data_IF_039115567238
#
_entry.id   IF_039115567238
#
_cell.length_a   1.000
_cell.length_b   1.000
_cell.length_c   1.000
_cell.angle_alpha   90.00
_cell.angle_beta   90.00
_cell.angle_gamma   90.00
#
_symmetry.space_group_name_H-M   'P 1'
#
loop_
_entity.id
_entity.type
_entity.pdbx_description
1 polymer ?
#
# COMPACT_ATOMS: atom_id res chain seq x y z
N UNK A 1 32.43 -58.60 -10.85
CA UNK A 1 31.71 -57.73 -10.67
C UNK A 1 30.72 -56.88 -9.34
N UNK A 2 31.34 -57.83 -7.89
CA UNK A 2 30.77 -57.17 -6.95
C UNK A 2 31.63 -56.08 -6.24
N UNK A 3 32.75 -55.76 -6.72
CA UNK A 3 33.66 -55.08 -5.63
C UNK A 3 33.62 -53.21 -6.30
N UNK A 4 33.03 -53.12 -7.23
CA UNK A 4 32.35 -51.97 -8.11
C UNK A 4 31.49 -51.19 -7.36
N UNK A 5 30.58 -52.29 -6.84
CA UNK A 5 29.03 -51.54 -6.34
C UNK A 5 28.90 -51.17 -5.16
N UNK A 6 29.80 -51.55 -4.25
CA UNK A 6 29.70 -51.28 -2.66
C UNK A 6 30.51 -49.71 -2.71
N UNK A 7 31.51 -49.76 -3.41
CA UNK A 7 32.56 -48.35 -3.69
C UNK A 7 31.69 -47.23 -4.03
N UNK A 8 30.59 -47.05 -4.87
CA UNK A 8 29.74 -46.21 -5.60
C UNK A 8 28.66 -46.06 -4.51
N UNK A 9 28.22 -46.92 -3.68
CA UNK A 9 27.45 -47.03 -2.69
C UNK A 9 28.07 -46.07 -1.43
N UNK A 10 28.86 -46.45 -0.84
CA UNK A 10 29.81 -45.73 0.33
C UNK A 10 30.50 -44.17 0.27
N UNK A 11 31.02 -43.94 -1.58
CA UNK A 11 31.00 -42.74 -1.75
C UNK A 11 30.21 -41.68 -2.22
N UNK A 12 28.98 -42.10 -2.37
CA UNK A 12 27.57 -41.62 -2.42
C UNK A 12 27.06 -41.29 -1.01
N UNK A 13 27.20 -42.12 -0.06
CA UNK A 13 26.57 -41.91 1.24
C UNK A 13 27.87 -41.22 1.80
N UNK A 14 29.36 -41.40 1.75
CA UNK A 14 30.35 -40.40 2.17
C UNK A 14 30.04 -38.69 1.62
N UNK A 15 29.67 -38.56 0.26
CA UNK A 15 28.92 -37.15 -0.21
C UNK A 15 27.85 -36.44 -0.08
N UNK A 16 26.94 -37.48 0.17
CA UNK A 16 25.53 -36.74 1.15
C UNK A 16 25.64 -36.27 2.50
N UNK A 17 27.21 -37.41 3.16
CA UNK A 17 27.17 -37.35 4.39
C UNK A 17 27.91 -36.01 4.61
N UNK A 18 28.77 -35.20 3.78
CA UNK A 18 29.64 -34.35 3.45
C UNK A 18 29.01 -33.31 3.35
N UNK A 19 27.91 -33.51 2.30
CA UNK A 19 27.28 -31.90 2.31
C UNK A 19 26.28 -31.86 3.15
N UNK A 20 25.74 -32.86 3.91
CA UNK A 20 24.93 -32.83 5.00
C UNK A 20 26.25 -32.10 5.82
N UNK A 21 26.95 -32.39 6.62
CA UNK A 21 27.93 -31.51 7.82
C UNK A 21 28.27 -29.97 6.77
N UNK A 22 28.30 -30.02 6.03
CA UNK A 22 28.93 -28.75 5.19
C UNK A 22 27.61 -27.96 5.35
N UNK A 23 26.32 -28.31 4.88
CA UNK A 23 25.12 -27.62 5.40
C UNK A 23 24.97 -27.18 6.36
N UNK A 24 25.42 -27.94 7.31
CA UNK A 24 24.79 -28.12 8.99
C UNK A 24 26.06 -27.14 9.56
N UNK A 25 27.44 -27.07 9.62
CA UNK A 25 28.28 -26.05 9.63
C UNK A 25 28.43 -24.92 8.83
N UNK A 26 27.90 -24.63 7.48
CA UNK A 26 27.20 -23.71 7.35
C UNK A 26 25.95 -22.76 8.51
N UNK A 27 24.89 -23.65 8.38
CA UNK A 27 23.79 -22.98 9.35
C UNK A 27 23.97 -22.75 10.77
N UNK A 28 25.69 -22.97 10.87
CA UNK A 28 25.84 -22.81 12.83
C UNK A 28 26.79 -21.44 12.68
N UNK A 29 27.45 -21.14 11.40
CA UNK A 29 28.27 -19.97 11.29
C UNK A 29 27.20 -18.92 11.22
N UNK A 30 26.27 -19.24 9.80
CA UNK A 30 25.02 -18.02 9.60
C UNK A 30 24.48 -17.41 11.16
N UNK A 31 24.36 -18.33 11.97
CA UNK A 31 23.30 -17.92 13.42
C UNK A 31 24.31 -17.38 14.29
N UNK A 32 25.74 -17.46 13.91
CA UNK A 32 26.78 -17.10 15.00
C UNK A 32 27.10 -15.37 14.26
N UNK A 33 26.70 -15.69 13.03
CA UNK A 33 26.78 -14.20 12.30
C UNK A 33 26.12 -13.39 12.41
N UNK A 34 24.34 -13.96 12.09
CA UNK A 34 23.48 -13.35 12.39
C UNK A 34 22.90 -12.33 14.14
N UNK A 35 23.66 -13.30 14.86
CA UNK A 35 23.97 -12.67 16.51
C UNK A 35 24.72 -11.14 16.39
N UNK A 36 25.94 -11.91 15.62
CA UNK A 36 27.11 -10.63 15.50
C UNK A 36 26.54 -9.84 14.84
N UNK A 37 25.50 -9.20 13.90
CA UNK A 37 24.98 -8.37 13.10
C UNK A 37 24.01 -7.92 13.73
N UNK A 38 23.41 -8.53 14.57
CA UNK A 38 22.22 -8.62 15.78
C UNK A 38 22.23 -7.00 16.76
N UNK A 39 23.93 -8.17 16.93
CA UNK A 39 24.38 -7.14 18.14
C UNK A 39 25.61 -5.86 17.51
N UNK A 40 25.30 -5.36 16.24
CA UNK A 40 26.15 -4.32 15.91
C UNK A 40 28.03 -4.58 16.32
N UNK A 41 28.44 -5.84 15.95
CA UNK A 41 29.58 -6.26 16.06
C UNK A 41 30.28 -6.65 14.86
N UNK A 42 30.54 -5.07 14.18
CA UNK A 42 31.39 -5.07 12.50
C UNK A 42 32.37 -6.20 12.69
N UNK A 43 33.57 -6.55 13.80
CA UNK A 43 34.48 -6.83 14.17
C UNK A 43 34.09 -8.48 13.72
N UNK A 44 33.65 -8.79 14.83
CA UNK A 44 32.92 -9.99 14.62
C UNK A 44 31.81 -10.63 13.36
N UNK A 45 31.16 -9.37 12.65
CA UNK A 45 30.87 -9.63 11.41
C UNK A 45 31.77 -10.07 10.44
N UNK A 46 33.24 -9.17 10.50
CA UNK A 46 33.85 -9.50 9.35
C UNK A 46 34.68 -10.88 9.68
N UNK A 47 34.96 -11.03 10.83
CA UNK A 47 35.52 -12.38 11.17
C UNK A 47 34.69 -13.29 10.19
N UNK A 48 33.60 -13.29 10.85
CA UNK A 48 32.85 -14.79 10.63
C UNK A 48 32.24 -14.85 8.92
N UNK A 49 32.37 -13.29 8.25
CA UNK A 49 32.29 -13.56 6.69
C UNK A 49 33.13 -14.24 6.01
N UNK A 50 34.78 -13.65 6.53
CA UNK A 50 36.02 -14.30 6.47
C UNK A 50 35.95 -15.26 6.37
N UNK A 51 35.52 -16.04 7.71
CA UNK A 51 35.15 -17.62 7.70
C UNK A 51 34.30 -18.53 6.83
N UNK A 52 33.85 -17.69 5.91
CA UNK A 52 32.63 -18.44 4.97
C UNK A 52 30.86 -18.28 5.50
N UNK A 53 30.75 -17.56 6.31
CA UNK A 53 29.39 -17.01 6.79
C UNK A 53 28.83 -16.43 5.32
N UNK A 54 27.24 -16.74 5.17
CA UNK A 54 26.44 -16.05 3.94
C UNK A 54 26.39 -14.53 4.29
N UNK A 55 26.44 -14.04 3.32
CA UNK A 55 26.05 -12.41 3.68
C UNK A 55 24.45 -12.07 3.95
N UNK A 56 23.86 -13.00 3.04
CA UNK A 56 22.42 -12.52 2.79
C UNK A 56 22.08 -14.27 3.84
N UNK A 57 22.43 -14.67 5.11
CA UNK A 57 22.15 -15.37 5.82
C UNK A 57 21.06 -15.25 6.75
N UNK A 58 19.88 -16.19 6.76
CA UNK A 58 18.48 -15.88 6.95
C UNK A 58 18.32 -16.23 8.25
N UNK A 59 17.42 -15.34 9.36
CA UNK A 59 16.97 -16.38 10.39
C UNK A 59 15.66 -16.85 9.99
N UNK A 60 14.89 -17.41 11.00
CA UNK A 60 13.86 -18.17 10.93
C UNK A 60 12.82 -17.45 10.57
N UNK A 61 12.25 -16.08 10.28
CA UNK A 61 11.08 -15.48 9.77
C UNK A 61 11.68 -14.95 8.17
N UNK A 62 12.82 -15.73 7.47
CA UNK A 62 13.70 -15.10 6.71
C UNK A 62 13.54 -13.79 6.30
N UNK A 63 14.32 -13.26 7.79
CA UNK A 63 15.23 -12.35 7.76
C UNK A 63 16.32 -12.34 7.27
N UNK A 64 17.20 -11.27 6.55
CA UNK A 64 18.13 -11.44 5.84
C UNK A 64 19.17 -10.30 7.11
N UNK A 65 20.43 -10.75 6.71
CA UNK A 65 21.79 -9.93 8.20
C UNK A 65 20.98 -8.78 7.70
N UNK A 66 21.50 -7.59 6.85
CA UNK A 66 20.98 -6.44 6.34
C UNK A 66 19.63 -6.06 7.12
N UNK A 67 18.42 -6.40 7.31
CA UNK A 67 17.24 -6.78 8.06
C UNK A 67 17.68 -6.54 9.32
N UNK A 68 18.05 -7.59 9.91
CA UNK A 68 18.72 -7.42 11.60
C UNK A 68 19.40 -6.38 12.07
N UNK A 69 20.52 -5.64 11.56
CA UNK A 69 21.52 -5.36 11.57
C UNK A 69 21.38 -4.14 12.47
N UNK A 70 22.31 -3.88 13.42
CA UNK A 70 22.10 -2.76 14.48
C UNK A 70 23.66 -1.99 13.82
N UNK A 71 23.16 -0.67 13.86
CA UNK A 71 24.83 0.21 13.22
C UNK A 71 24.92 0.43 11.91
N UNK A 72 24.53 1.48 11.61
CA UNK A 72 25.18 1.87 10.70
C UNK A 72 25.90 1.55 9.43
N UNK A 73 27.31 1.34 10.48
CA UNK A 73 28.83 0.97 9.79
C UNK A 73 28.82 -0.80 9.76
N UNK A 74 27.79 -1.76 10.00
CA UNK A 74 27.19 -2.92 10.18
C UNK A 74 26.64 -2.78 8.69
N UNK A 75 25.81 -1.56 8.44
CA UNK A 75 24.65 -2.04 7.51
C UNK A 75 25.61 -1.89 6.05
N UNK A 76 26.29 -0.53 5.97
CA UNK A 76 27.60 -0.71 5.33
C UNK A 76 28.16 -1.25 4.82
N UNK A 77 29.04 -2.39 5.47
CA UNK A 77 29.97 -3.25 5.88
C UNK A 77 28.90 -4.23 4.83
N UNK A 78 27.61 -4.85 4.99
CA UNK A 78 27.16 -5.73 4.33
C UNK A 78 26.74 -5.41 2.50
N UNK A 79 26.30 -3.89 2.62
CA UNK A 79 26.13 -3.97 1.80
C UNK A 79 27.21 -3.65 0.28
N UNK A 80 28.13 -3.30 0.91
CA UNK A 80 29.95 -3.29 0.76
C UNK A 80 29.86 -4.71 -0.02
N UNK A 81 29.87 -5.66 0.93
CA UNK A 81 29.95 -7.02 1.00
C UNK A 81 28.77 -8.10 -0.22
N UNK A 82 27.84 -7.02 -1.04
CA UNK A 82 27.16 -7.33 -2.31
C UNK A 82 25.87 -8.42 -0.94
N UNK A 83 25.41 -7.99 0.33
CA UNK A 83 24.32 -8.26 0.92
C UNK A 83 23.11 -7.62 -0.50
N UNK A 84 21.75 -8.59 -0.42
CA UNK A 84 20.81 -8.27 -1.33
C UNK A 84 19.92 -7.35 -0.52
N UNK A 85 20.06 -5.72 -0.88
CA UNK A 85 19.33 -4.75 -0.33
C UNK A 85 17.83 -4.87 -0.57
N UNK A 86 17.34 -5.59 -1.57
CA UNK A 86 16.21 -5.71 -1.56
C UNK A 86 15.17 -7.25 -1.40
N UNK A 87 16.01 -8.10 -0.74
CA UNK A 87 15.62 -9.17 -0.34
C UNK A 87 14.58 -8.99 0.35
N UNK A 88 13.30 -9.76 0.62
CA UNK A 88 11.78 -10.02 1.49
C UNK A 88 12.11 -10.84 2.37
N UNK A 89 11.89 -11.00 3.47
CA UNK A 89 11.09 -11.51 4.58
C UNK A 89 10.02 -12.47 4.30
N UNK A 90 9.97 -13.32 4.93
CA UNK A 90 8.09 -14.09 4.97
C UNK A 90 7.08 -13.41 5.19
N UNK A 91 7.29 -12.01 5.38
CA UNK A 91 6.07 -11.33 5.30
C UNK A 91 6.27 -10.17 4.00
N UNK A 92 7.02 -10.24 3.07
CA UNK A 92 7.10 -9.46 2.44
C UNK A 92 7.88 -8.16 2.77
N UNK A 93 8.35 -8.05 3.86
CA UNK A 93 8.70 -6.87 3.88
C UNK A 93 11.08 -6.80 3.76
N UNK A 94 11.25 -5.66 3.53
CA UNK A 94 12.75 -5.13 2.85
C UNK A 94 13.62 -4.58 4.44
N UNK A 95 14.39 -4.64 3.84
CA UNK A 95 15.35 -3.88 5.10
C UNK A 95 14.87 -2.17 4.71
N UNK A 96 14.65 -1.67 3.55
CA UNK A 96 13.64 -0.07 4.15
C UNK A 96 12.39 -0.18 4.29
N UNK A 97 11.41 -1.03 4.60
CA UNK A 97 10.59 -1.56 5.34
C UNK A 97 10.48 -0.93 7.02
N UNK A 98 11.97 -1.84 7.39
CA UNK A 98 12.39 -2.23 8.90
C UNK A 98 12.31 -0.94 8.83
N UNK A 99 13.37 0.11 8.59
CA UNK A 99 13.62 1.62 8.67
C UNK A 99 12.76 2.55 8.81
N UNK A 100 11.72 2.17 7.99
CA UNK A 100 10.49 3.24 7.95
C UNK A 100 9.33 2.63 9.12
N UNK A 101 9.38 1.64 9.63
CA UNK A 101 8.12 1.23 10.38
C UNK A 101 8.18 1.91 11.57
N UNK A 102 9.19 2.44 12.40
CA UNK A 102 9.33 3.13 13.72
C UNK A 102 8.65 4.42 13.49
N UNK A 103 9.12 5.15 12.09
CA UNK A 103 8.90 6.51 11.83
C UNK A 103 7.41 6.17 11.19
N UNK A 104 6.70 5.55 10.73
CA UNK A 104 5.26 5.58 10.64
C UNK A 104 4.63 5.10 12.19
N UNK A 105 4.85 5.08 12.81
CA UNK A 105 4.12 5.24 13.98
C UNK A 105 4.59 6.42 14.98
N UNK A 106 5.42 7.61 14.52
CA UNK A 106 5.66 9.01 15.07
C UNK A 106 4.79 9.78 14.56
N UNK A 107 4.30 10.83 15.35
CA UNK A 107 3.23 11.68 14.84
C UNK A 107 3.76 12.63 13.95
N UNK A 108 5.22 13.18 13.74
CA UNK A 108 5.78 14.25 13.05
C UNK A 108 7.14 13.60 13.25
N UNK A 109 7.71 12.73 12.20
CA UNK A 109 9.08 12.71 12.08
C UNK A 109 9.55 13.31 11.32
N UNK A 110 11.58 13.58 11.98
CA UNK A 110 12.19 14.62 11.66
C UNK A 110 12.87 14.24 10.25
N UNK A 111 14.21 14.74 9.80
CA UNK A 111 14.59 14.67 8.74
C UNK A 111 15.72 13.62 8.92
N UNK A 112 16.39 13.61 10.18
CA UNK A 112 17.06 12.96 10.88
C UNK A 112 17.12 11.35 10.66
N UNK A 113 15.59 11.57 11.41
CA UNK A 113 14.70 9.96 11.23
C UNK A 113 14.80 9.18 10.14
N UNK A 114 15.06 10.19 9.07
CA UNK A 114 14.84 9.43 7.43
C UNK A 114 16.15 8.88 6.45
N UNK A 115 17.63 9.56 7.15
CA UNK A 115 18.69 9.99 7.05
C UNK A 115 19.14 8.04 6.45
N UNK A 116 18.95 7.22 7.00
CA UNK A 116 19.59 5.88 6.91
C UNK A 116 18.43 4.99 6.16
N UNK A 117 17.50 5.64 5.84
CA UNK A 117 16.24 5.30 5.11
C UNK A 117 17.12 6.22 3.29
N UNK A 118 17.28 6.95 3.35
CA UNK A 118 17.92 7.78 2.51
C UNK A 118 18.69 6.93 2.01
N UNK A 119 19.68 6.72 2.65
CA UNK A 119 20.91 6.02 2.12
C UNK A 119 21.07 4.68 1.35
N UNK A 120 19.96 4.00 2.14
CA UNK A 120 19.43 2.58 1.46
C UNK A 120 18.68 3.12 -0.10
N UNK A 121 17.89 4.19 -0.21
CA UNK A 121 17.84 4.48 -1.48
C UNK A 121 18.69 4.55 -2.10
N UNK A 122 19.95 5.63 -1.97
CA UNK A 122 20.69 5.57 -3.01
C UNK A 122 21.74 4.34 -2.88
N UNK A 123 21.75 3.42 -2.26
CA UNK A 123 22.11 2.50 -2.32
C UNK A 123 21.60 1.16 -3.24
N UNK A 124 20.51 1.19 -3.70
CA UNK A 124 19.56 0.75 -4.37
C UNK A 124 18.77 0.08 -4.09
N UNK A 125 18.04 0.37 -2.68
CA UNK A 125 16.69 -0.29 -1.91
C UNK A 125 15.74 0.23 -2.75
N UNK A 126 14.81 -0.54 -3.53
CA UNK A 126 13.84 -0.24 -4.23
C UNK A 126 12.60 0.67 -2.87
N UNK A 127 11.81 1.44 -3.68
CA UNK A 127 11.26 2.62 -2.85
C UNK A 127 9.69 1.61 -2.76
N UNK A 128 9.18 1.34 -4.05
CA UNK A 128 8.28 0.24 -4.58
C UNK A 128 8.43 -1.11 -3.89
N UNK A 129 8.22 -1.34 -3.12
CA UNK A 129 7.66 -3.16 -1.79
C UNK A 129 6.02 -2.80 -1.86
N UNK A 130 5.43 -4.13 -1.72
CA UNK A 130 4.26 -4.54 -1.09
C UNK A 130 4.92 -5.71 0.08
N UNK A 131 4.53 -4.96 1.09
CA UNK A 131 4.64 -6.03 2.60
C UNK A 131 3.37 -6.05 3.08
N UNK A 132 3.38 -7.05 4.13
CA UNK A 132 2.40 -8.28 4.47
C UNK A 132 1.41 -8.79 4.24
N UNK A 133 1.65 -10.42 4.37
CA UNK A 133 1.00 -11.79 4.84
C UNK A 133 0.22 -11.76 5.54
N UNK A 134 -0.62 -10.61 5.97
CA UNK A 134 -1.69 -10.92 7.15
C UNK A 134 -2.98 -12.06 5.95
N UNK A 135 -3.92 -12.87 7.41
CA UNK A 135 -4.71 -13.93 7.26
C UNK A 135 -5.55 -13.22 6.11
N UNK A 136 -5.68 -12.61 5.12
CA UNK A 136 -6.46 -12.10 3.76
C UNK A 136 -5.56 -11.84 2.55
N UNK A 137 -4.17 -12.19 2.72
CA UNK A 137 -2.81 -12.01 1.76
C UNK A 137 -2.70 -11.08 1.08
N UNK A 138 -2.99 -9.84 1.23
CA UNK A 138 -3.18 -8.79 0.02
C UNK A 138 -2.14 -7.95 0.74
N UNK A 139 -1.08 -7.69 -0.57
CA UNK A 139 0.14 -6.44 -0.81
C UNK A 139 -0.32 -5.04 -0.03
N UNK A 140 0.75 -4.00 0.68
CA UNK A 140 0.56 -3.71 1.02
C UNK A 140 1.60 -2.60 0.79
N UNK A 141 1.57 -1.51 0.27
CA UNK A 141 2.70 -0.33 -0.21
C UNK A 141 2.94 0.29 1.04
N UNK A 142 4.83 0.75 1.26
CA UNK A 142 5.28 1.75 2.10
C UNK A 142 4.21 2.69 1.91
N UNK A 143 3.91 3.62 0.58
CA UNK A 143 2.98 4.66 0.32
C UNK A 143 2.03 4.85 1.19
N UNK A 144 1.19 3.34 0.91
CA UNK A 144 -0.44 3.32 1.46
C UNK A 144 -0.01 3.48 2.55
N UNK A 145 0.90 2.70 3.40
CA UNK A 145 0.75 2.89 5.11
C UNK A 145 1.01 4.14 5.35
N UNK A 146 2.12 4.96 4.72
CA UNK A 146 2.20 6.20 5.28
C UNK A 146 0.86 7.35 4.89
N UNK A 147 0.42 6.93 4.65
CA UNK A 147 -1.02 7.79 4.14
C UNK A 147 -1.82 7.35 5.13
N UNK A 148 -2.19 5.98 5.46
CA UNK A 148 -2.79 5.40 6.75
C UNK A 148 -2.83 6.25 8.04
N UNK A 149 -1.60 5.89 8.11
CA UNK A 149 -0.37 6.59 9.14
C UNK A 149 -0.88 8.48 9.13
N UNK A 150 -1.29 8.78 7.86
CA UNK A 150 -1.73 10.36 7.82
C UNK A 150 -0.09 11.02 7.93
N UNK A 151 0.85 10.54 7.70
CA UNK A 151 2.17 11.42 7.61
C UNK A 151 2.65 11.93 6.66
N UNK A 152 2.38 13.10 5.79
CA UNK A 152 2.55 13.93 4.93
C UNK A 152 4.19 13.87 4.78
N UNK A 153 4.79 13.61 5.75
CA UNK A 153 6.41 13.96 5.76
C UNK A 153 6.96 13.10 4.78
N UNK A 154 6.36 11.24 5.39
CA UNK A 154 6.32 10.18 4.76
C UNK A 154 6.06 9.89 3.48
N UNK A 155 4.97 10.35 3.04
CA UNK A 155 4.58 10.62 1.94
C UNK A 155 4.92 11.30 0.98
N UNK A 156 5.41 12.67 0.78
CA UNK A 156 6.70 13.15 0.48
C UNK A 156 8.14 12.50 -0.14
N UNK A 157 8.48 12.63 1.18
CA UNK A 157 9.51 11.30 1.44
C UNK A 157 9.16 10.56 0.20
N UNK A 158 8.71 9.42 0.13
CA UNK A 158 8.41 7.98 -0.10
C UNK A 158 8.38 8.30 -2.21
N UNK A 159 7.68 9.75 -2.40
CA UNK A 159 7.31 9.99 -3.77
C UNK A 159 8.19 10.72 -4.22
N UNK A 160 9.25 12.00 -3.20
CA UNK A 160 10.22 12.29 -4.05
C UNK A 160 11.63 11.45 -4.15
N UNK A 161 11.37 10.06 -3.49
CA UNK A 161 12.66 9.39 -4.04
C UNK A 161 11.71 8.16 -4.91
N UNK A 162 11.18 8.38 -5.46
CA UNK A 162 10.46 7.67 -6.88
C UNK A 162 9.23 6.51 -6.33
N UNK A 163 8.66 6.61 -5.54
CA UNK A 163 7.81 5.96 -5.10
C UNK A 163 6.35 6.17 -6.20
N UNK A 164 5.47 5.02 -6.50
CA UNK A 164 4.51 5.33 -7.63
C UNK A 164 2.94 6.24 -7.35
N UNK A 165 2.98 7.33 -7.47
CA UNK A 165 1.80 7.77 -6.51
C UNK A 165 0.41 7.62 -7.35
N UNK A 166 0.21 6.29 -7.86
CA UNK A 166 -0.58 5.50 -8.74
C UNK A 166 -0.25 3.94 -8.89
N UNK A 167 0.53 3.76 -7.69
CA UNK A 167 0.56 1.99 -7.28
C UNK A 167 -0.57 1.02 -7.08
N UNK A 168 -1.50 0.20 -8.17
CA UNK A 168 -2.19 -0.21 -7.34
C UNK A 168 -1.43 -1.79 -7.20
N UNK A 169 -1.52 -2.28 -6.28
CA UNK A 169 -1.40 -3.43 -5.25
C UNK A 169 -2.49 -4.46 -5.66
N UNK A 170 -3.37 -4.01 -6.53
CA UNK A 170 -4.33 -5.12 -6.84
C UNK A 170 -5.76 -5.46 -5.77
N UNK A 171 -5.31 -4.83 -4.30
CA UNK A 171 -6.63 -5.03 -3.69
C UNK A 171 -7.39 -4.14 -3.43
N UNK A 172 -7.69 -3.89 -1.82
CA UNK A 172 -9.18 -2.82 -1.49
C UNK A 172 -8.06 -1.69 -1.56
N UNK A 173 -7.16 -1.71 -1.52
CA UNK A 173 -6.02 -0.48 -1.75
C UNK A 173 -5.54 0.14 -2.64
N UNK A 174 -6.20 0.20 -3.66
CA UNK A 174 -6.14 -0.03 -5.12
C UNK A 174 -5.29 1.58 -5.60
N UNK A 175 -5.70 2.52 -5.22
CA UNK A 175 -5.09 3.35 -5.68
C UNK A 175 -4.44 4.56 -4.45
N UNK A 176 -3.45 5.46 -4.02
CA UNK A 176 -2.86 6.19 -3.30
C UNK A 176 -3.80 7.20 -2.69
N UNK A 177 -4.54 7.52 -4.02
CA UNK A 177 -5.42 8.96 -4.12
C UNK A 177 -6.58 8.43 -3.42
N UNK A 178 -7.21 7.49 -3.69
CA UNK A 178 -8.59 7.02 -3.25
C UNK A 178 -8.18 6.62 -1.64
N UNK A 179 -7.11 5.99 -0.82
CA UNK A 179 -7.19 6.65 0.20
C UNK A 179 -6.90 7.20 0.69
N UNK A 180 -6.60 8.60 0.04
CA UNK A 180 -6.15 9.87 0.49
C UNK A 180 -7.41 10.52 0.67
N UNK A 181 -8.28 10.41 -0.18
CA UNK A 181 -9.92 10.98 -0.41
C UNK A 181 -10.35 10.39 0.59
N UNK A 182 -10.72 9.06 1.58
CA UNK A 182 -11.23 8.47 2.33
C UNK A 182 -11.38 7.11 2.52
N UNK A 183 -11.30 6.55 1.10
CA UNK A 183 -11.97 5.27 1.16
C UNK A 183 -11.02 4.16 1.86
N UNK A 184 -11.77 3.06 1.96
CA UNK A 184 -11.19 1.92 2.36
C UNK A 184 -10.86 2.26 4.04
N UNK A 185 -11.60 2.71 4.51
CA UNK A 185 -11.64 3.37 6.06
C UNK A 185 -10.58 4.30 6.64
N UNK A 186 -9.48 4.82 5.25
CA UNK A 186 -8.45 5.60 5.51
C UNK A 186 -9.37 6.70 5.97
N UNK A 187 -8.70 7.75 6.98
CA UNK A 187 -9.06 9.13 7.50
C UNK A 187 -8.68 9.90 6.08
N UNK A 188 -9.50 11.16 5.71
CA UNK A 188 -9.15 11.54 4.37
C UNK A 188 -8.50 12.76 4.91
N UNK A 189 -7.27 12.98 3.79
CA UNK A 189 -6.32 14.22 4.56
C UNK A 189 -6.33 15.12 3.05
N UNK A 190 -6.25 16.51 3.30
CA UNK A 190 -6.54 17.49 2.12
C UNK A 190 -5.00 17.37 1.34
N UNK A 191 -4.15 17.73 2.43
CA UNK A 191 -2.92 17.72 2.41
C UNK A 191 -2.20 16.72 1.76
N UNK A 192 -2.29 15.40 2.10
CA UNK A 192 -2.10 14.43 1.11
C UNK A 192 -2.65 14.53 -0.13
N UNK A 193 -3.71 14.80 -0.37
CA UNK A 193 -4.52 14.62 -1.39
C UNK A 193 -3.84 15.74 -2.82
N UNK A 194 -3.84 17.17 -2.32
CA UNK A 194 -2.94 17.96 -3.01
C UNK A 194 -1.64 17.69 -3.22
N UNK A 195 -1.35 17.04 -2.01
CA UNK A 195 0.26 16.72 -3.01
C UNK A 195 0.39 15.18 -3.68
N UNK A 196 -0.34 14.33 -3.85
CA UNK A 196 -0.01 13.59 -4.63
C UNK A 196 -0.60 13.80 -5.92
N UNK A 197 -1.86 14.66 -6.21
CA UNK A 197 -2.21 15.00 -7.64
C UNK A 197 -0.65 15.84 -7.31
N UNK A 198 -0.24 16.68 -7.34
CA UNK A 198 0.52 17.66 -7.75
C UNK A 198 2.04 17.04 -7.98
N UNK A 199 1.74 15.75 -7.45
CA UNK A 199 3.28 14.47 -7.95
C UNK A 199 3.09 13.58 -9.05
N UNK A 200 1.67 13.64 -10.03
CA UNK A 200 1.87 12.82 -10.62
C UNK A 200 0.48 11.90 -10.49
N UNK A 201 -0.60 11.99 -9.12
CA UNK A 201 -1.24 10.53 -9.22
C UNK A 201 -2.54 11.15 -9.94
N UNK A 202 -3.17 10.55 -10.65
CA UNK A 202 -4.04 10.02 -11.44
C UNK A 202 -5.97 9.96 -10.65
N UNK A 203 -6.06 11.38 -10.96
CA UNK A 203 -7.64 11.84 -10.81
C UNK A 203 -8.47 11.01 -11.69
N UNK A 204 -8.24 10.41 -12.54
CA UNK A 204 -9.10 10.08 -13.75
C UNK A 204 -9.40 8.31 -13.34
N UNK A 205 -8.61 8.07 -12.57
CA UNK A 205 -8.44 6.67 -11.79
C UNK A 205 -10.18 6.02 -11.44
N UNK A 206 -10.22 4.63 -11.92
CA UNK A 206 -11.57 4.06 -11.39
C UNK A 206 -11.02 2.56 -10.81
N UNK A 207 -11.48 2.27 -9.91
CA UNK A 207 -11.56 1.20 -8.89
C UNK A 207 -11.71 -0.21 -9.92
N UNK A 208 -11.40 -1.45 -9.45
CA UNK A 208 -11.38 -2.33 -10.72
C UNK A 208 -12.66 -2.61 -10.93
N UNK A 209 -13.32 -3.66 -11.71
CA UNK A 209 -14.84 -4.56 -11.44
C UNK A 209 -13.95 -5.78 -10.99
N UNK A 210 -14.82 -6.05 -10.11
CA UNK A 210 -15.05 -7.46 -9.08
C UNK A 210 -16.37 -8.39 -9.29
N UNK A 211 -16.45 -9.54 -8.96
CA UNK A 211 -17.84 -10.85 -9.18
C UNK A 211 -17.78 -10.45 -7.80
N UNK A 212 -18.76 -9.72 -6.88
CA UNK A 212 -19.75 -9.79 -6.14
C UNK A 212 -20.68 -11.09 -5.87
N UNK A 213 -19.89 -12.24 -4.95
CA UNK A 213 -21.00 -13.66 -4.77
C UNK A 213 -21.98 -12.90 -3.39
N UNK A 214 -23.21 -13.21 -3.62
CA UNK A 214 -24.47 -13.35 -2.72
C UNK A 214 -25.27 -14.36 -3.05
N UNK A 215 -26.00 -14.62 -1.97
CA UNK A 215 -26.83 -15.68 -1.71
C UNK A 215 -27.78 -15.89 -3.13
N UNK A 216 -28.11 -14.37 -3.74
CA UNK A 216 -29.40 -14.47 -5.35
C UNK A 216 -28.21 -14.24 -5.99
N UNK A 217 -27.03 -14.58 -6.01
CA UNK A 217 -26.30 -14.29 -7.43
C UNK A 217 -25.09 -13.60 -7.42
N UNK A 218 -24.32 -13.56 -8.37
CA UNK A 218 -23.11 -12.82 -9.07
C UNK A 218 -23.43 -11.27 -9.60
N UNK A 219 -23.21 -10.59 -8.71
CA UNK A 219 -23.06 -9.03 -9.16
C UNK A 219 -21.66 -8.64 -9.74
N UNK A 220 -21.90 -7.47 -10.43
CA UNK A 220 -20.47 -6.60 -10.31
C UNK A 220 -20.31 -5.39 -9.43
N UNK A 221 -19.47 -5.29 -8.83
CA UNK A 221 -19.04 -3.80 -7.56
C UNK A 221 -17.68 -3.39 -9.19
N UNK A 222 -17.40 -1.88 -7.71
CA UNK A 222 -16.52 -1.39 -8.57
C UNK A 222 -16.39 -0.60 -9.16
N UNK A 223 -15.36 -0.28 -10.42
CA UNK A 223 -15.39 0.93 -11.20
C UNK A 223 -15.69 2.26 -10.98
N UNK A 224 -15.46 2.79 -8.91
CA UNK A 224 -15.76 4.08 -8.37
C UNK A 224 -14.30 4.89 -8.51
N UNK A 225 -14.52 6.10 -8.78
CA UNK A 225 -13.69 6.80 -8.79
C UNK A 225 -13.75 7.50 -7.57
N UNK A 226 -12.28 8.59 -7.68
CA UNK A 226 -12.53 9.24 -6.35
C UNK A 226 -13.30 10.15 -5.73
N UNK A 227 -14.33 10.40 -6.23
CA UNK A 227 -15.95 11.13 -5.14
C UNK A 227 -16.08 10.18 -5.12
N UNK A 228 -16.17 8.94 -5.55
CA UNK A 228 -17.41 7.89 -5.06
C UNK A 228 -16.84 7.52 -3.63
N UNK A 229 -15.56 7.26 -3.81
CA UNK A 229 -14.67 7.22 -2.31
C UNK A 229 -14.96 8.37 -1.02
N UNK A 230 -14.68 9.45 -1.61
CA UNK A 230 -14.59 10.67 -1.25
C UNK A 230 -16.05 10.73 -0.36
N UNK A 231 -17.30 9.82 -0.34
CA UNK A 231 -18.14 9.81 0.01
C UNK A 231 -18.19 8.79 1.33
N UNK A 232 -17.34 7.76 1.43
CA UNK A 232 -17.24 6.39 2.68
C UNK A 232 -17.29 7.45 3.78
N UNK A 233 -16.13 8.39 4.35
CA UNK A 233 -16.05 8.77 5.59
C UNK A 233 -17.16 9.65 6.21
N UNK A 234 -17.35 9.56 7.41
CA UNK A 234 -18.74 10.06 8.00
C UNK A 234 -18.18 11.90 8.07
N UNK A 235 -16.82 12.14 8.33
CA UNK A 235 -16.81 13.00 7.95
C UNK A 235 -15.19 13.44 7.08
N UNK A 236 -15.37 14.28 6.54
CA UNK A 236 -14.69 14.62 4.70
C UNK A 236 -14.85 16.25 4.73
N UNK A 237 -13.41 16.76 4.61
CA UNK A 237 -13.29 18.18 4.57
C UNK A 237 -13.61 18.65 2.91
N UNK A 238 -14.49 19.22 2.54
CA UNK A 238 -15.20 19.06 1.14
C UNK A 238 -14.16 20.10 0.10
N UNK A 239 -13.32 20.57 0.78
CA UNK A 239 -12.10 21.15 -0.18
C UNK A 239 -11.51 19.88 -1.01
N UNK A 240 -11.47 18.52 -0.11
CA UNK A 240 -11.58 17.38 -1.00
C UNK A 240 -11.66 16.92 -2.71
N UNK A 241 -13.21 18.04 -2.46
CA UNK A 241 -14.22 17.46 -3.41
C UNK A 241 -13.89 18.80 -4.35
N UNK A 242 -13.88 19.94 -3.99
CA UNK A 242 -13.18 21.25 -4.65
C UNK A 242 -11.88 20.66 -5.67
N UNK A 243 -10.73 20.22 -5.23
CA UNK A 243 -9.22 19.70 -5.29
C UNK A 243 -9.68 18.70 -6.40
N UNK A 244 -10.73 17.55 -5.80
CA UNK A 244 -11.05 16.52 -7.61
C UNK A 244 -11.19 16.73 -8.22
N UNK A 245 -12.34 17.88 -8.03
CA UNK A 245 -13.15 18.74 -9.27
C UNK A 245 -12.19 19.54 -10.41
N UNK A 246 -11.27 20.18 -9.63
CA UNK A 246 -10.04 20.85 -11.01
C UNK A 246 -9.37 20.02 -11.10
N UNK A 247 -8.91 18.58 -10.45
CA UNK A 247 -7.89 17.74 -11.00
C UNK A 247 -8.56 17.47 -12.12
N UNK A 248 -10.24 17.09 -12.53
CA UNK A 248 -10.77 16.35 -13.61
C UNK A 248 -11.02 15.44 -13.53
N UNK A 249 -11.30 15.07 -11.86
CA UNK A 249 -11.83 13.38 -11.68
C UNK A 249 -13.33 13.76 -12.05
N UNK A 250 -14.06 12.47 -13.03
CA UNK A 250 -15.15 12.97 -13.32
C UNK A 250 -16.37 12.73 -12.46
N UNK A 251 -16.78 13.74 -12.12
CA UNK A 251 -17.80 14.35 -11.00
C UNK A 251 -19.41 13.53 -11.23
N UNK A 252 -19.76 12.97 -13.01
CA UNK A 252 -20.86 12.15 -12.79
C UNK A 252 -20.50 10.83 -13.55
N UNK A 253 -19.23 9.91 -12.80
CA UNK A 253 -18.68 9.12 -13.19
C UNK A 253 -19.75 8.06 -13.11
N UNK A 254 -20.16 7.05 -13.73
CA UNK A 254 -20.78 5.73 -12.92
C UNK A 254 -20.30 4.76 -12.64
N UNK A 255 -20.57 4.52 -11.26
CA UNK A 255 -19.77 2.95 -11.14
C UNK A 255 -20.36 1.52 -11.36
N UNK A 256 -20.57 0.05 -11.09
CA UNK A 256 -20.70 -0.86 -11.66
C UNK A 256 -22.35 -1.22 -11.72
N UNK A 257 -22.95 -0.56 -10.67
CA UNK A 257 -24.51 -0.50 -10.19
C UNK A 257 -25.04 1.05 -11.45
N UNK A 258 -24.33 1.11 -12.07
CA UNK A 258 -24.45 2.67 -12.91
C UNK A 258 -24.49 3.58 -11.55
N UNK A 259 -24.28 4.04 -10.39
CA UNK A 259 -24.86 4.69 -9.39
C UNK A 259 -23.40 6.07 -9.55
N UNK A 260 -23.83 7.41 -9.58
CA UNK A 260 -23.09 8.63 -9.78
C UNK A 260 -22.68 8.65 -8.05
N UNK A 261 -21.50 9.44 -7.72
CA UNK A 261 -21.23 9.92 -6.45
C UNK A 261 -22.20 10.80 -5.02
N UNK A 262 -23.11 11.24 -6.43
CA UNK A 262 -24.29 12.06 -5.93
C UNK A 262 -25.13 11.04 -5.11
N UNK A 263 -25.31 9.84 -6.21
CA UNK A 263 -26.35 8.96 -5.71
C UNK A 263 -25.88 8.55 -4.36
N UNK A 264 -24.41 7.98 -4.59
CA UNK A 264 -23.94 6.99 -2.94
C UNK A 264 -24.10 8.11 -2.35
N UNK A 265 -23.68 9.00 -1.91
CA UNK A 265 -24.05 10.10 -0.96
C UNK A 265 -25.08 10.24 -0.67
N UNK A 266 -25.99 10.59 -1.41
CA UNK A 266 -27.46 10.05 -0.74
C UNK A 266 -27.98 8.64 0.00
N UNK A 267 -27.55 7.83 -1.14
CA UNK A 267 -27.29 6.13 -0.03
C UNK A 267 -26.60 6.47 1.26
N UNK A 268 -25.70 7.13 1.96
CA UNK A 268 -24.69 6.79 2.73
C UNK A 268 -25.54 8.25 3.46
N UNK A 269 -26.43 8.64 3.37
CA UNK A 269 -27.25 10.20 4.11
C UNK A 269 -25.83 10.74 4.58
N UNK A 270 -25.23 11.40 3.58
CA UNK A 270 -24.06 12.11 3.76
C UNK A 270 -24.34 13.58 3.37
N UNK A 271 -25.09 14.22 3.93
CA UNK A 271 -26.07 15.47 3.29
C UNK A 271 -24.79 16.45 2.79
N UNK A 272 -23.76 16.71 3.79
CA UNK A 272 -22.97 18.24 3.66
C UNK A 272 -22.33 17.22 1.81
N UNK A 273 -21.48 15.81 1.85
CA UNK A 273 -21.62 15.61 0.66
C UNK A 273 -22.26 15.96 -0.74
N UNK A 274 -23.51 15.63 -0.20
CA UNK A 274 -24.46 15.68 -1.01
C UNK A 274 -24.45 16.97 -2.18
N UNK A 275 -24.48 17.69 -0.68
CA UNK A 275 -25.29 19.59 -1.48
C UNK A 275 -23.38 20.27 -1.50
N UNK A 276 -22.24 19.14 -1.58
CA UNK A 276 -21.59 20.08 -2.33
C UNK A 276 -21.25 19.34 -4.11
N UNK A 277 -21.82 18.37 -4.03
CA UNK A 277 -21.35 17.50 -5.48
C UNK A 277 -22.64 18.11 -5.83
N UNK A 278 -23.88 18.32 -5.52
CA UNK A 278 -24.60 19.24 -6.59
C UNK A 278 -23.95 20.95 -6.63
N UNK A 279 -23.43 21.40 -5.72
CA UNK A 279 -22.98 22.86 -5.56
C UNK A 279 -21.84 23.10 -6.68
N UNK A 280 -21.30 21.77 -7.11
CA UNK A 280 -19.97 21.25 -7.90
C UNK A 280 -20.56 21.21 -9.58
N UNK A 281 -21.85 21.25 -9.46
CA UNK A 281 -22.54 20.99 -10.90
C UNK A 281 -23.13 19.42 -10.99
N UNK A 282 -22.64 18.68 -10.25
CA UNK A 282 -23.08 17.17 -10.58
C UNK A 282 -24.50 17.18 -11.12
N UNK A 283 -24.38 16.28 -12.32
CA UNK A 283 -25.58 15.89 -13.37
C UNK A 283 -26.91 15.18 -12.36
N UNK A 284 -28.32 15.27 -12.28
CA UNK A 284 -29.11 15.46 -11.75
C UNK A 284 -30.22 15.01 -11.95
N UNK A 285 -29.98 14.10 -13.36
CA UNK A 285 -30.98 13.76 -14.88
C UNK A 285 -30.40 12.25 -14.70
N UNK A 286 -29.22 11.64 -13.93
CA UNK A 286 -28.27 10.44 -14.65
C UNK A 286 -29.35 9.57 -13.54
N UNK A 287 -29.84 8.13 -14.04
CA UNK A 287 -30.18 7.11 -13.40
C UNK A 287 -29.45 6.00 -13.28
N UNK A 288 -29.36 5.50 -12.13
CA UNK A 288 -28.50 3.82 -11.90
C UNK A 288 -29.00 2.62 -12.81
N UNK A 289 -28.84 1.82 -12.54
CA UNK A 289 -29.02 0.49 -13.28
C UNK A 289 -30.32 0.08 -13.07
N UNK A 290 -30.54 0.59 -11.50
CA UNK A 290 -32.38 -0.09 -11.80
C UNK A 290 -33.23 1.38 -11.94
N UNK A 291 -32.71 2.41 -12.58
CA UNK A 291 -33.77 3.87 -13.07
C UNK A 291 -34.10 4.49 -12.50
N UNK A 292 -33.03 4.43 -10.89
CA UNK A 292 -33.51 5.53 -9.92
C UNK A 292 -32.66 6.74 -10.06
N UNK A 293 -32.74 8.10 -10.23
CA UNK A 293 -32.16 9.45 -10.30
C UNK A 293 -31.93 9.73 -8.58
N UNK A 294 -31.01 11.07 -8.60
CA UNK A 294 -30.78 11.27 -7.35
C UNK A 294 -32.08 11.70 -6.50
N UNK A 295 -32.91 12.28 -7.18
CA UNK A 295 -34.54 12.80 -6.69
C UNK A 295 -35.28 11.64 -6.03
N UNK A 296 -34.86 10.61 -6.82
CA UNK A 296 -35.75 9.19 -6.52
C UNK A 296 -35.30 8.60 -5.25
N UNK A 297 -34.08 8.57 -4.96
CA UNK A 297 -33.44 8.07 -4.10
C UNK A 297 -33.21 9.12 -2.41
N UNK A 298 -33.59 10.46 -2.92
CA UNK A 298 -34.02 11.52 -1.76
C UNK A 298 -35.18 11.07 -1.34
N UNK A 299 -35.82 10.57 -2.22
CA UNK A 299 -37.39 10.62 -1.55
C UNK A 299 -37.27 9.48 -1.12
N UNK A 300 -36.76 8.51 -1.32
CA UNK A 300 -36.92 6.97 -0.87
C UNK A 300 -35.52 6.79 0.72
N UNK A 301 -35.03 7.45 0.76
CA UNK A 301 -34.57 7.66 2.17
C UNK A 301 -34.80 8.91 2.65
N UNK A 302 -36.15 9.73 2.62
CA UNK A 302 -36.53 10.49 3.34
C UNK A 302 -35.34 11.97 3.97
N UNK A 303 -35.08 12.09 2.65
CA UNK A 303 -33.73 12.98 3.10
C UNK A 303 -34.26 14.80 2.77
N UNK A 304 -35.24 15.47 3.21
CA UNK A 304 -36.25 16.26 2.94
C UNK A 304 -35.23 17.27 2.33
N UNK A 305 -34.39 17.34 3.05
CA UNK A 305 -32.99 19.01 2.60
C UNK A 305 -32.96 18.67 1.19
N UNK A 306 -32.02 17.27 0.79
CA UNK A 306 -32.01 17.22 -0.49
C UNK A 306 -33.04 17.06 -1.45
N UNK A 307 -33.89 16.53 -1.01
CA UNK A 307 -35.10 16.39 -2.10
C UNK A 307 -35.82 17.78 -2.81
N UNK A 308 -35.95 18.26 -1.87
CA UNK A 308 -36.19 20.39 -1.68
C UNK A 308 -35.32 20.96 -2.98
N UNK A 309 -33.68 20.59 -2.88
CA UNK A 309 -32.35 21.50 -3.41
C UNK A 309 -33.10 20.59 -4.83
N UNK A 310 -32.75 19.44 -4.69
CA UNK A 310 -32.93 18.66 -6.43
C UNK A 310 -34.26 19.22 -7.34
N UNK A 311 -35.10 19.30 -6.64
CA UNK A 311 -36.30 19.84 -6.97
C UNK A 311 -36.54 20.88 -7.65
N UNK A 312 -35.66 22.10 -6.66
CA UNK A 312 -35.30 23.66 -7.26
C UNK A 312 -34.78 23.09 -8.48
N UNK A 313 -33.67 22.70 -7.89
CA UNK A 313 -32.35 22.68 -9.31
C UNK A 313 -33.11 22.42 -10.75
N UNK A 314 -33.99 21.47 -10.73
CA UNK A 314 -34.52 20.55 -12.29
C UNK A 314 -35.59 21.71 -12.39
N UNK A 315 -35.79 22.46 -11.85
CA UNK A 315 -37.33 23.57 -12.19
C UNK A 315 -36.69 24.52 -12.95
N UNK A 316 -35.62 24.76 -11.90
CA UNK A 316 -35.28 26.19 -13.07
C UNK A 316 -33.94 25.69 -14.08
N UNK A 317 -33.89 24.70 -14.30
CA UNK A 317 -33.44 24.60 -15.68
C UNK A 317 -34.48 23.73 -16.92
N UNK A 318 -35.72 24.06 -16.70
CA UNK A 318 -36.74 23.84 -17.45
C UNK A 318 -37.24 25.21 -18.17
N UNK A 319 -36.91 26.52 -17.56
CA UNK A 319 -37.21 27.96 -18.09
C UNK A 319 -36.02 28.16 -19.18
#
# INVERSE_FOLDING_TARGET
MAKYGILRRETWAMLVFVCSLAVQANTELDKQFLSAVKEGDLKKVELLLNQGATVDAKDEEGRTAIMLAEGEDVVEFLIKHGANINAQDADGNSVLFYRLLPILKVKIPDMDDLAEAKRLIESGAQVEYTARKGEDQKPVSLLNMAIRNQSLVLVKFLIENGANPNHDPGGIEEYPLFLAVGGASSPPNLAIVEFLLANGSKAVFTSRLKDANTPNGTHQIGARNAFHYATEPKQTDLKILDVLAKAGTNLNHRDAEGKTPLMEAIQRKNISVAQKLIQLGADLTLADNQGKTALDLAKEYHLDEIERILTEKLSSKTQ
#
